data_IF_474194797711
#
_entry.id   IF_474194797711
#
_cell.length_a   1.000
_cell.length_b   1.000
_cell.length_c   1.000
_cell.angle_alpha   90.00
_cell.angle_beta   90.00
_cell.angle_gamma   90.00
#
_symmetry.space_group_name_H-M   'P 1'
#
loop_
_entity.id
_entity.type
_entity.pdbx_description
1 polymer ?
#
# COMPACT_ATOMS: atom_id res chain seq x y z
N UNK A 1 -26.14 28.71 37.94
CA UNK A 1 -25.45 27.31 37.97
C UNK A 1 -25.56 26.23 37.74
N UNK A 2 -25.59 25.90 35.87
CA UNK A 2 -25.47 24.60 35.42
C UNK A 2 -23.81 23.87 35.18
N UNK A 3 -23.82 23.13 36.28
CA UNK A 3 -22.53 21.95 36.00
C UNK A 3 -22.29 21.83 34.61
N UNK A 4 -21.53 22.51 34.16
CA UNK A 4 -20.94 21.32 32.66
C UNK A 4 -20.05 20.31 33.47
N UNK A 5 -21.01 19.35 33.70
CA UNK A 5 -20.05 18.00 33.46
C UNK A 5 -19.32 17.56 32.70
N UNK A 6 -18.27 17.87 32.77
CA UNK A 6 -17.07 17.88 31.70
C UNK A 6 -16.64 16.30 32.07
N UNK A 7 -17.71 15.46 31.38
CA UNK A 7 -17.45 14.22 30.85
C UNK A 7 -15.85 13.77 30.05
N UNK A 8 -15.04 13.79 30.77
CA UNK A 8 -13.45 13.91 30.75
C UNK A 8 -14.13 12.05 30.00
N UNK A 9 -14.99 12.16 28.85
CA UNK A 9 -14.60 10.72 28.02
C UNK A 9 -12.98 10.21 28.02
N UNK A 10 -12.79 9.34 28.43
CA UNK A 10 -11.23 8.72 28.68
C UNK A 10 -11.72 8.18 26.99
N UNK A 11 -11.34 8.80 26.11
CA UNK A 11 -11.29 8.57 24.75
C UNK A 11 -10.13 7.46 24.92
N UNK A 12 -10.06 6.65 23.97
CA UNK A 12 -9.18 5.66 24.18
C UNK A 12 -7.70 6.15 23.64
N UNK A 13 -6.41 5.72 24.12
CA UNK A 13 -4.90 6.84 23.69
C UNK A 13 -4.86 6.05 22.06
N UNK A 14 -5.16 7.38 21.91
CA UNK A 14 -5.43 7.00 19.80
C UNK A 14 -3.78 6.64 19.24
N UNK A 15 -2.40 6.37 19.97
CA UNK A 15 -1.26 5.86 19.95
C UNK A 15 -1.86 4.28 20.27
N UNK A 16 -2.80 3.68 21.03
CA UNK A 16 -2.64 2.50 20.86
C UNK A 16 -3.96 1.94 20.19
N UNK A 17 -4.77 2.75 19.56
CA UNK A 17 -5.35 2.45 18.32
C UNK A 17 -4.82 2.40 16.82
N UNK A 18 -3.59 3.33 17.05
CA UNK A 18 -2.56 3.65 15.83
C UNK A 18 -1.68 2.21 15.56
N UNK A 19 -1.51 1.82 16.78
CA UNK A 19 -0.39 0.66 16.96
C UNK A 19 -1.43 -0.49 16.45
N UNK A 20 -2.56 -0.61 17.45
CA UNK A 20 -3.34 -1.87 16.77
C UNK A 20 -3.68 -1.97 15.70
N UNK A 21 -4.31 -0.99 14.98
CA UNK A 21 -4.61 -0.99 13.18
C UNK A 21 -3.42 -1.23 12.46
N UNK A 22 -2.28 -0.73 12.63
CA UNK A 22 -0.89 -1.13 12.36
C UNK A 22 -0.48 -2.91 12.85
N UNK A 23 -0.29 -3.43 13.85
CA UNK A 23 0.04 -4.60 13.97
C UNK A 23 -0.96 -5.76 13.24
N UNK A 24 -2.69 -5.77 13.10
CA UNK A 24 -3.37 -6.35 12.61
C UNK A 24 -3.11 -7.24 11.64
N UNK A 25 -2.61 -6.32 10.06
CA UNK A 25 -2.27 -7.03 9.12
C UNK A 25 -0.91 -7.88 9.09
N UNK A 26 -0.23 -7.99 9.84
CA UNK A 26 0.85 -8.80 10.62
C UNK A 26 0.67 -9.83 11.26
N UNK A 27 -0.64 -10.20 11.51
CA UNK A 27 -0.63 -11.42 12.95
C UNK A 27 -0.98 -12.67 11.98
N UNK A 28 -0.81 -13.93 12.25
CA UNK A 28 -0.86 -15.08 11.48
C UNK A 28 -2.39 -14.80 10.54
N UNK A 29 -2.46 -15.77 9.61
CA UNK A 29 -3.49 -16.71 8.82
C UNK A 29 -4.61 -17.49 9.97
N UNK A 30 -5.84 -16.85 9.57
CA UNK A 30 -6.76 -18.55 10.22
C UNK A 30 -6.87 -19.30 9.14
N UNK A 31 -7.30 -20.29 9.31
CA UNK A 31 -7.93 -21.38 8.37
C UNK A 31 -8.18 -20.49 7.04
N UNK A 32 -8.03 -21.77 6.02
CA UNK A 32 -8.51 -20.77 4.84
C UNK A 32 -8.02 -19.81 4.13
N UNK A 33 -7.09 -19.33 4.78
CA UNK A 33 -5.98 -18.28 4.60
C UNK A 33 -6.68 -16.42 5.10
N UNK A 34 -8.25 -16.92 5.53
CA UNK A 34 -8.64 -15.64 6.08
C UNK A 34 -7.69 -14.83 6.87
N UNK A 35 -7.54 -13.33 7.02
CA UNK A 35 -6.90 -12.63 8.07
C UNK A 35 -7.53 -11.58 8.43
N UNK A 36 -7.01 -11.28 9.99
CA UNK A 36 -7.57 -10.73 11.00
C UNK A 36 -8.33 -8.96 10.21
N UNK A 37 -7.41 -8.74 9.52
CA UNK A 37 -7.80 -7.09 8.96
C UNK A 37 -9.16 -7.48 8.16
N UNK A 38 -9.66 -9.00 7.21
CA UNK A 38 -10.61 -8.88 6.73
C UNK A 38 -12.13 -9.12 7.47
N UNK A 39 -12.07 -9.17 8.92
CA UNK A 39 -12.95 -9.35 9.96
C UNK A 39 -13.07 -7.78 9.96
N UNK A 40 -11.65 -7.34 11.00
CA UNK A 40 -12.32 -6.02 11.05
C UNK A 40 -12.75 -5.24 10.14
N UNK A 41 -12.21 -5.11 9.02
CA UNK A 41 -12.26 -4.31 7.73
C UNK A 41 -13.97 -4.18 8.07
N UNK A 42 -14.54 -5.08 7.99
CA UNK A 42 -16.60 -5.31 7.56
C UNK A 42 -16.60 -5.01 8.88
N UNK A 43 -16.04 -5.81 10.08
CA UNK A 43 -16.74 -4.73 11.36
C UNK A 43 -16.84 -3.17 11.45
N UNK A 44 -15.94 -2.39 11.18
CA UNK A 44 -15.69 -1.49 11.45
C UNK A 44 -16.34 -0.74 9.94
N UNK A 45 -16.46 -1.31 8.90
CA UNK A 45 -17.23 -0.40 7.81
C UNK A 45 -18.64 -0.52 8.37
N UNK A 46 -19.14 -1.63 8.88
CA UNK A 46 -20.45 -1.54 9.04
C UNK A 46 -20.73 -0.25 10.45
N UNK A 47 -19.81 -0.22 11.16
CA UNK A 47 -20.04 0.89 11.97
C UNK A 47 -19.54 2.51 11.54
N UNK A 48 -19.07 2.38 10.21
CA UNK A 48 -19.11 3.39 9.21
C UNK A 48 -20.28 3.88 8.85
N UNK A 49 -20.57 2.77 8.13
CA UNK A 49 -21.76 3.43 7.40
C UNK A 49 -23.16 3.74 8.61
N UNK A 50 -22.99 2.71 9.65
CA UNK A 50 -24.52 3.30 10.42
C UNK A 50 -24.27 4.63 11.15
N UNK A 51 -22.58 5.35 11.71
CA UNK A 51 -22.48 6.21 11.86
C UNK A 51 -23.01 7.43 10.95
N UNK A 52 -22.63 7.53 9.26
CA UNK A 52 -22.62 8.27 8.30
C UNK A 52 -24.34 8.22 8.30
N UNK A 53 -24.96 7.04 8.56
CA UNK A 53 -26.43 7.34 8.31
C UNK A 53 -27.14 8.06 9.77
N UNK A 54 -26.64 8.37 10.35
CA UNK A 54 -26.99 8.88 11.81
C UNK A 54 -26.58 10.20 11.32
N UNK A 55 -25.73 10.33 11.16
CA UNK A 55 -25.24 11.83 10.75
C UNK A 55 -25.74 12.84 10.39
N UNK A 56 -25.94 12.17 8.53
CA UNK A 56 -26.80 12.14 7.25
C UNK A 56 -25.92 13.49 6.82
N UNK A 57 -24.91 13.41 6.94
CA UNK A 57 -23.55 13.95 6.58
C UNK A 57 -22.28 13.70 5.96
N UNK A 58 -22.68 12.47 5.09
CA UNK A 58 -21.09 11.87 4.19
C UNK A 58 -19.98 13.03 3.82
N UNK A 59 -19.11 13.71 4.43
CA UNK A 59 -18.33 14.23 3.29
C UNK A 59 -17.71 13.77 2.13
N UNK A 60 -18.16 14.63 1.26
CA UNK A 60 -17.59 14.40 -0.19
C UNK A 60 -16.41 13.49 -0.57
N UNK A 61 -15.42 14.30 0.52
CA UNK A 61 -13.92 13.68 1.16
C UNK A 61 -13.57 12.27 0.87
N UNK A 62 -14.70 12.00 1.69
CA UNK A 62 -15.08 9.96 2.20
C UNK A 62 -15.81 9.54 1.08
N UNK A 63 -16.41 10.27 0.79
CA UNK A 63 -17.53 9.50 -0.91
C UNK A 63 -17.25 9.15 -1.57
N UNK A 64 -15.92 10.24 -2.44
CA UNK A 64 -15.88 9.99 -3.93
C UNK A 64 -14.48 9.10 -3.77
N UNK A 65 -13.33 8.51 -2.77
CA UNK A 65 -12.52 7.71 -3.25
C UNK A 65 -13.18 6.19 -2.83
N UNK A 66 -14.06 6.23 -1.87
CA UNK A 66 -14.95 5.08 -1.48
C UNK A 66 -15.94 4.41 -2.52
N UNK A 67 -16.46 5.50 -3.31
CA UNK A 67 -17.40 4.96 -4.56
C UNK A 67 -16.63 4.64 -5.44
N UNK A 68 -15.29 5.37 -5.80
CA UNK A 68 -14.44 5.26 -6.99
C UNK A 68 -13.91 3.78 -7.04
N UNK A 69 -13.51 3.03 -5.58
CA UNK A 69 -13.39 1.32 -5.82
C UNK A 69 -14.22 0.57 -5.66
N UNK A 70 -15.19 1.27 -5.19
CA UNK A 70 -16.15 0.62 -4.84
C UNK A 70 -17.07 0.11 -6.31
N UNK A 71 -16.97 1.15 -7.10
CA UNK A 71 -17.46 1.09 -8.67
C UNK A 71 -16.97 0.40 -8.98
N UNK A 72 -15.92 0.12 -9.36
CA UNK A 72 -15.27 -1.03 -9.75
C UNK A 72 -15.15 -2.20 -8.89
N UNK A 73 -15.68 -2.46 -7.95
CA UNK A 73 -15.95 -4.04 -6.94
C UNK A 73 -17.31 -4.31 -7.95
N UNK A 74 -18.25 -3.24 -8.05
CA UNK A 74 -19.57 -3.43 -8.94
C UNK A 74 -19.79 -4.15 -10.10
N UNK A 75 -18.31 -3.28 -10.83
CA UNK A 75 -18.53 -3.56 -12.31
C UNK A 75 -18.36 -4.95 -12.14
N UNK A 76 -16.69 -5.53 -11.49
CA UNK A 76 -16.38 -6.62 -11.41
C UNK A 76 -18.00 -8.13 -11.06
N UNK A 77 -18.42 -7.79 -9.91
CA UNK A 77 -19.47 -8.44 -9.66
C UNK A 77 -20.64 -9.20 -10.70
N UNK A 78 -20.62 -7.51 -11.49
CA UNK A 78 -21.78 -7.29 -12.65
C UNK A 78 -21.22 -8.19 -13.83
N UNK A 79 -19.98 -8.42 -14.14
CA UNK A 79 -19.34 -8.98 -14.73
C UNK A 79 -19.43 -10.32 -14.49
N UNK A 80 -18.55 -10.41 -13.09
CA UNK A 80 -18.98 -12.11 -12.70
C UNK A 80 -20.11 -12.58 -12.70
N UNK A 81 -21.62 -12.15 -12.84
CA UNK A 81 -22.59 -12.64 -13.85
C UNK A 81 -23.35 -12.96 -14.78
N UNK A 82 -22.71 -12.33 -15.31
CA UNK A 82 -22.81 -11.93 -17.10
C UNK A 82 -22.07 -12.92 -17.85
N UNK A 83 -20.38 -12.97 -17.61
CA UNK A 83 -19.55 -13.55 -18.17
C UNK A 83 -19.46 -14.96 -17.29
N UNK A 84 -19.52 -16.49 -18.06
CA UNK A 84 -18.93 -17.29 -17.53
C UNK A 84 -17.63 -17.50 -16.85
N UNK A 85 -17.25 -17.48 -15.56
CA UNK A 85 -15.89 -17.30 -14.85
C UNK A 85 -14.97 -18.60 -15.11
N UNK A 86 -15.04 -19.28 -16.39
CA UNK A 86 -14.51 -20.76 -16.84
C UNK A 86 -13.23 -20.25 -17.17
N UNK A 87 -12.15 -21.21 -16.11
CA UNK A 87 -11.06 -21.74 -16.16
C UNK A 87 -10.35 -20.77 -15.32
N UNK A 88 -11.31 -19.92 -13.98
CA UNK A 88 -10.60 -19.69 -12.92
C UNK A 88 -9.46 -20.16 -11.95
N UNK A 89 -8.32 -19.84 -11.88
CA UNK A 89 -7.52 -20.40 -11.06
C UNK A 89 -7.82 -20.18 -9.95
N UNK A 90 -7.69 -18.73 -9.74
CA UNK A 90 -7.93 -18.18 -8.93
C UNK A 90 -9.56 -17.99 -7.94
N UNK A 91 -9.50 -18.71 -6.94
CA UNK A 91 -10.57 -18.80 -5.96
C UNK A 91 -11.15 -17.61 -6.23
N UNK A 92 -12.78 -17.61 -6.39
CA UNK A 92 -13.56 -16.43 -6.66
C UNK A 92 -13.53 -15.45 -5.40
N UNK A 93 -13.81 -16.89 -3.90
CA UNK A 93 -13.92 -15.70 -2.83
C UNK A 93 -12.60 -14.90 -2.50
N UNK A 94 -11.31 -15.72 -2.86
CA UNK A 94 -10.25 -14.67 -2.31
C UNK A 94 -10.26 -13.47 -3.30
N UNK A 95 -10.60 -13.57 -4.57
CA UNK A 95 -10.96 -12.55 -5.69
C UNK A 95 -11.74 -11.06 -4.86
N UNK A 96 -12.78 -12.25 -4.21
CA UNK A 96 -13.85 -10.88 -4.44
C UNK A 96 -13.45 -10.48 -2.84
N UNK A 97 -13.26 -11.04 -1.99
CA UNK A 97 -12.28 -10.58 -0.56
C UNK A 97 -11.11 -9.46 -0.81
N UNK A 98 -10.13 -9.77 -1.87
CA UNK A 98 -9.47 -8.93 -2.31
C UNK A 98 -9.76 -7.78 -2.73
N UNK A 99 -10.52 -7.52 -3.54
CA UNK A 99 -10.93 -6.08 -3.86
C UNK A 99 -11.80 -5.50 -3.03
N UNK A 100 -12.86 -6.10 -2.63
CA UNK A 100 -13.51 -5.68 -2.19
C UNK A 100 -13.04 -5.13 -0.17
N UNK A 101 -12.08 -5.93 -0.15
CA UNK A 101 -11.12 -5.39 1.02
C UNK A 101 -10.65 -3.40 1.13
N UNK A 102 -10.28 -3.44 0.44
CA UNK A 102 -9.56 -1.98 -0.33
C UNK A 102 -10.63 -0.59 0.32
N UNK A 103 -11.81 -0.92 -0.54
CA UNK A 103 -13.13 -0.05 -0.44
C UNK A 103 -13.48 0.20 1.08
N UNK A 104 -13.73 -1.14 1.86
CA UNK A 104 -14.15 -1.45 3.53
C UNK A 104 -12.95 -0.82 4.73
N UNK A 105 -11.76 -0.90 3.97
CA UNK A 105 -10.37 -0.59 4.86
C UNK A 105 -10.69 0.77 4.94
N UNK A 106 -11.02 1.43 3.33
CA UNK A 106 -10.85 3.32 3.35
C UNK A 106 -12.04 3.59 4.09
N UNK A 107 -13.29 3.08 4.19
CA UNK A 107 -14.25 3.51 4.74
C UNK A 107 -14.05 3.49 6.57
N UNK A 108 -13.58 1.98 6.97
CA UNK A 108 -13.03 1.84 8.15
C UNK A 108 -12.22 2.71 8.84
N UNK A 109 -11.06 3.05 8.03
CA UNK A 109 -10.21 3.35 8.61
C UNK A 109 -10.59 5.47 8.57
N UNK A 110 -11.15 6.01 7.82
CA UNK A 110 -11.50 7.23 7.57
C UNK A 110 -12.49 7.71 8.99
N UNK A 111 -13.40 6.97 9.18
CA UNK A 111 -14.26 6.86 10.91
C UNK A 111 -12.83 6.90 11.46
N UNK A 112 -12.41 5.44 11.92
CA UNK A 112 -11.33 5.56 13.36
C UNK A 112 -10.21 7.10 13.40
N UNK A 113 -9.68 7.16 11.86
CA UNK A 113 -8.53 7.94 12.12
C UNK A 113 -9.38 9.18 12.55
N UNK A 114 -10.61 9.67 11.67
CA UNK A 114 -11.40 11.30 11.47
C UNK A 114 -11.41 11.57 13.47
N UNK A 115 -11.95 10.33 14.15
CA UNK A 115 -12.42 10.75 15.70
C UNK A 115 -11.21 10.83 16.69
N UNK A 116 -10.05 10.25 16.47
CA UNK A 116 -8.35 10.29 16.93
C UNK A 116 -7.91 11.39 16.73
N UNK A 117 -6.99 12.23 17.52
CA UNK A 117 -6.14 13.19 17.62
C UNK A 117 -5.07 12.35 16.96
N UNK A 118 -5.22 11.54 16.09
CA UNK A 118 -3.87 11.30 15.73
C UNK A 118 -3.25 12.37 14.35
N UNK A 119 -1.97 12.85 14.93
CA UNK A 119 -1.13 13.63 14.06
C UNK A 119 -0.21 12.25 13.04
N UNK A 120 -0.56 13.17 12.18
CA UNK A 120 0.10 12.49 10.64
C UNK A 120 2.28 11.82 11.15
N UNK A 121 2.53 12.81 12.22
CA UNK A 121 4.16 12.61 12.46
C UNK A 121 3.77 11.35 14.03
N UNK A 122 2.92 10.98 14.03
CA UNK A 122 2.32 9.65 15.36
C UNK A 122 2.05 8.42 14.08
N UNK A 123 1.17 8.39 13.46
CA UNK A 123 1.25 7.53 12.26
C UNK A 123 2.33 7.24 11.82
N UNK A 124 3.70 8.09 11.15
CA UNK A 124 5.10 7.93 10.73
C UNK A 124 5.20 6.86 11.71
N UNK A 125 5.30 7.46 12.84
CA UNK A 125 6.50 7.24 14.21
C UNK A 125 5.59 5.51 14.33
N UNK A 126 4.61 4.85 14.41
CA UNK A 126 4.00 3.93 13.98
C UNK A 126 4.23 2.67 12.93
N UNK A 127 4.10 3.43 12.02
CA UNK A 127 4.85 2.49 10.76
C UNK A 127 6.42 2.54 10.57
N UNK A 128 6.94 3.96 11.49
CA UNK A 128 8.71 3.12 10.99
C UNK A 128 8.73 2.39 11.90
N UNK A 129 7.98 2.59 13.37
CA UNK A 129 8.35 1.19 14.41
C UNK A 129 8.13 -0.14 13.98
N UNK A 130 6.90 0.00 13.49
CA UNK A 130 6.17 -1.56 12.74
C UNK A 130 7.25 -2.54 11.54
N UNK A 131 7.76 -1.21 10.76
CA UNK A 131 8.48 -1.49 9.84
C UNK A 131 9.95 -1.78 10.04
N UNK A 132 10.41 -1.71 11.31
CA UNK A 132 11.73 -2.13 11.73
C UNK A 132 11.47 -3.35 12.43
N UNK A 133 10.47 -3.30 13.10
CA UNK A 133 9.92 -4.97 13.47
C UNK A 133 9.84 -6.11 12.36
N UNK A 134 9.39 -5.56 11.49
CA UNK A 134 9.35 -6.68 10.10
C UNK A 134 10.69 -6.38 9.43
N UNK A 135 11.29 -5.72 9.63
CA UNK A 135 12.66 -5.88 8.50
C UNK A 135 13.40 -6.59 9.72
N UNK A 136 13.58 -6.94 10.90
CA UNK A 136 14.24 -7.70 11.70
C UNK A 136 13.91 -9.22 11.75
N UNK A 137 12.49 -9.49 11.51
CA UNK A 137 11.95 -10.32 11.38
C UNK A 137 12.15 -10.98 10.01
N UNK A 138 12.33 -10.27 8.69
CA UNK A 138 12.49 -10.26 7.37
C UNK A 138 13.94 -10.59 7.24
N UNK A 139 15.05 -10.45 8.15
CA UNK A 139 16.41 -10.60 8.17
C UNK A 139 16.76 -11.88 8.49
N UNK A 140 15.98 -12.20 10.10
CA UNK A 140 16.38 -13.27 10.72
C UNK A 140 15.58 -14.31 10.24
N UNK A 141 14.71 -14.48 8.99
CA UNK A 141 14.48 -15.14 8.20
C UNK A 141 15.03 -16.02 7.56
N UNK A 142 16.39 -15.41 7.08
CA UNK A 142 17.44 -15.57 6.34
C UNK A 142 18.20 -17.22 7.11
N UNK A 143 17.85 -17.04 8.75
CA UNK A 143 18.91 -17.78 9.58
C UNK A 143 17.96 -18.87 9.31
N UNK A 144 17.91 -19.82 8.75
CA UNK A 144 16.81 -21.19 8.85
C UNK A 144 15.89 -21.66 9.96
N UNK A 145 16.56 -21.83 11.41
CA UNK A 145 15.31 -21.90 12.29
C UNK A 145 14.07 -20.75 12.47
N UNK A 146 14.42 -20.09 11.82
CA UNK A 146 13.41 -18.75 11.84
C UNK A 146 11.79 -19.28 11.15
N UNK A 147 11.95 -19.50 9.83
CA UNK A 147 10.86 -20.07 8.73
C UNK A 147 10.11 -20.92 9.38
N UNK A 148 9.96 -21.71 10.20
CA UNK A 148 9.38 -22.36 10.82
C UNK A 148 8.06 -21.78 11.58
N UNK A 149 8.82 -20.72 11.86
CA UNK A 149 8.00 -19.98 12.96
C UNK A 149 6.86 -18.94 12.03
N UNK A 150 7.46 -18.88 10.61
CA UNK A 150 7.00 -18.12 9.63
C UNK A 150 5.67 -18.94 8.61
N UNK A 151 5.50 -20.10 9.08
CA UNK A 151 4.47 -20.65 8.44
C UNK A 151 2.99 -20.14 8.77
N UNK A 152 2.47 -20.08 10.16
CA UNK A 152 1.14 -19.03 10.39
C UNK A 152 0.89 -17.78 9.60
N UNK A 153 2.13 -16.92 9.13
CA UNK A 153 2.22 -15.82 8.71
C UNK A 153 1.98 -15.73 7.49
N UNK A 154 2.27 -16.86 6.14
CA UNK A 154 2.44 -17.11 5.10
C UNK A 154 2.03 -18.18 4.35
N UNK A 155 1.51 -18.77 3.17
CA UNK A 155 1.44 -19.12 2.40
C UNK A 155 2.44 -20.25 1.75
N UNK A 156 2.76 -21.38 2.09
CA UNK A 156 3.52 -21.85 1.52
C UNK A 156 3.80 -22.67 0.69
N UNK A 157 2.87 -23.40 -0.20
CA UNK A 157 2.49 -23.88 -1.27
C UNK A 157 2.10 -22.93 -2.57
N UNK A 158 2.20 -21.59 -2.11
CA UNK A 158 2.35 -20.50 -2.83
C UNK A 158 3.44 -19.73 -3.50
N UNK A 159 3.27 -18.49 -3.74
CA UNK A 159 4.35 -17.25 -4.34
C UNK A 159 5.46 -17.46 -2.80
N UNK A 160 4.95 -17.02 -1.97
CA UNK A 160 6.27 -17.32 -1.38
C UNK A 160 7.44 -18.56 -1.39
N UNK A 161 6.67 -19.94 -1.15
CA UNK A 161 7.45 -21.30 -1.06
C UNK A 161 8.61 -21.19 -2.71
N UNK A 162 8.03 -20.26 -3.91
CA UNK A 162 8.32 -20.42 -4.88
C UNK A 162 9.48 -19.23 -5.09
N UNK A 163 8.81 -18.05 -4.52
CA UNK A 163 10.55 -17.29 -3.82
C UNK A 163 10.99 -17.30 -3.19
N UNK A 164 10.79 -18.32 -2.34
CA UNK A 164 12.13 -18.98 -1.08
C UNK A 164 13.12 -19.90 -1.84
N UNK A 165 12.57 -20.82 -2.94
CA UNK A 165 13.26 -21.78 -3.47
C UNK A 165 14.24 -21.15 -4.21
N UNK A 166 13.96 -19.91 -4.89
CA UNK A 166 15.07 -18.84 -5.95
C UNK A 166 16.03 -17.64 -5.32
N UNK A 167 16.01 -17.99 -3.85
CA UNK A 167 16.67 -17.08 -2.51
C UNK A 167 16.29 -16.02 -2.56
N UNK A 168 15.18 -15.54 -2.42
CA UNK A 168 13.98 -14.55 -2.21
C UNK A 168 13.47 -14.93 -1.00
N UNK A 169 13.72 -14.02 0.35
CA UNK A 169 13.29 -14.41 1.31
C UNK A 169 11.99 -12.83 1.67
N UNK A 170 10.68 -12.82 1.17
CA UNK A 170 10.45 -11.97 1.50
C UNK A 170 9.51 -11.88 3.04
N UNK A 171 10.16 -12.58 4.12
CA UNK A 171 9.89 -12.72 5.45
C UNK A 171 8.42 -12.94 5.56
N UNK A 172 7.80 -12.10 6.38
CA UNK A 172 6.08 -12.59 6.99
C UNK A 172 5.57 -11.98 5.27
N UNK A 173 6.16 -11.37 4.69
CA UNK A 173 5.39 -11.25 3.46
C UNK A 173 4.61 -12.15 2.58
N UNK A 174 3.64 -12.36 1.94
CA UNK A 174 3.40 -13.87 1.10
C UNK A 174 3.85 -13.54 0.05
N UNK A 175 4.64 -12.37 -0.62
CA UNK A 175 5.27 -12.28 -2.06
C UNK A 175 6.11 -11.49 -2.14
N UNK A 176 7.34 -11.11 -2.67
CA UNK A 176 8.82 -10.00 -3.00
C UNK A 176 7.83 -9.20 -3.20
N UNK A 177 6.85 -8.90 -3.92
CA UNK A 177 5.88 -7.40 -4.36
C UNK A 177 5.81 -6.53 -3.00
N UNK A 178 5.03 -7.28 -2.13
CA UNK A 178 4.40 -7.23 -0.82
C UNK A 178 5.65 -6.39 -0.15
N UNK A 179 6.64 -7.11 0.11
CA UNK A 179 7.52 -6.59 0.97
C UNK A 179 8.33 -5.31 0.29
N UNK A 180 8.70 -5.11 -0.83
CA UNK A 180 9.30 -4.31 -1.69
C UNK A 180 8.19 -3.07 -1.52
N UNK A 181 6.99 -3.16 -1.68
CA UNK A 181 5.71 -2.53 -1.26
C UNK A 181 5.83 -1.70 -0.28
N UNK A 182 5.31 -2.36 1.04
CA UNK A 182 5.92 -2.62 2.47
C UNK A 182 7.17 -0.96 2.95
N UNK A 183 8.08 -2.11 2.49
CA UNK A 183 9.59 -1.17 2.73
C UNK A 183 9.82 0.11 1.67
N UNK A 184 9.13 -0.11 0.70
CA UNK A 184 9.46 1.03 -0.17
C UNK A 184 8.65 2.70 0.59
N UNK A 185 6.78 2.24 0.71
CA UNK A 185 6.20 3.22 1.60
C UNK A 185 7.12 3.54 2.86
N UNK A 186 7.65 2.83 3.57
CA UNK A 186 8.76 2.83 4.80
C UNK A 186 10.00 3.87 4.69
N UNK A 187 10.44 3.57 3.24
CA UNK A 187 11.70 4.33 2.97
C UNK A 187 10.76 6.34 2.87
N UNK A 188 9.98 6.10 1.95
CA UNK A 188 9.47 7.10 1.79
C UNK A 188 8.65 8.39 3.11
N UNK A 189 8.24 7.50 3.69
CA UNK A 189 8.06 7.92 5.33
C UNK A 189 8.56 8.25 6.03
N UNK A 190 9.88 7.39 6.06
CA UNK A 190 11.23 8.28 6.91
C UNK A 190 12.05 9.21 6.38
N UNK A 191 11.63 9.64 5.10
CA UNK A 191 12.18 10.34 4.18
C UNK A 191 11.32 12.23 5.32
N UNK A 192 10.28 11.86 5.32
CA UNK A 192 9.36 12.98 5.63
C UNK A 192 9.60 13.10 7.22
N UNK A 193 9.77 11.97 7.95
CA UNK A 193 9.83 12.07 9.75
C UNK A 193 10.94 12.77 9.71
N UNK A 194 12.17 12.96 9.10
CA UNK A 194 13.96 12.99 9.33
C UNK A 194 13.75 14.72 8.81
N UNK A 195 12.42 15.38 8.04
CA UNK A 195 12.04 16.89 8.07
C UNK A 195 11.46 17.75 9.20
N UNK A 196 10.25 16.89 10.07
CA UNK A 196 9.54 17.20 11.21
C UNK A 196 10.68 17.29 11.89
N UNK A 197 12.01 17.65 12.46
CA UNK A 197 12.93 18.06 13.33
C UNK A 197 12.70 17.75 14.36
N UNK A 198 12.14 16.93 15.10
CA UNK A 198 11.47 16.57 16.28
C UNK A 198 11.88 15.33 16.92
N UNK A 199 12.67 14.41 16.70
CA UNK A 199 13.18 13.19 16.63
C UNK A 199 14.57 12.66 16.90
N UNK A 200 14.85 11.66 17.74
CA UNK A 200 16.10 11.54 18.01
C UNK A 200 16.62 10.57 16.31
N UNK A 201 17.44 11.48 16.17
CA UNK A 201 17.91 11.07 14.28
C UNK A 201 18.59 9.53 14.63
N UNK A 202 19.63 9.12 15.53
CA UNK A 202 20.09 8.00 15.81
C UNK A 202 18.65 6.85 15.62
N UNK A 203 18.13 6.92 16.44
CA UNK A 203 17.02 6.21 16.77
C UNK A 203 16.13 6.10 15.24
N UNK A 204 16.15 6.16 14.76
CA UNK A 204 15.12 7.02 13.63
C UNK A 204 15.84 6.18 12.47
N UNK A 205 17.13 6.50 12.04
CA UNK A 205 18.33 5.78 11.46
C UNK A 205 18.72 4.38 11.54
N UNK A 206 18.51 3.73 12.61
CA UNK A 206 18.83 2.16 12.73
C UNK A 206 17.31 1.63 12.14
N UNK A 207 16.31 2.48 12.98
CA UNK A 207 14.87 1.75 12.44
C UNK A 207 14.91 2.10 10.56
N UNK A 208 15.17 3.08 9.52
CA UNK A 208 15.26 3.14 8.68
C UNK A 208 16.33 1.71 7.96
N UNK A 209 17.68 1.79 8.81
CA UNK A 209 18.76 1.00 8.41
C UNK A 209 18.03 -0.12 8.04
N UNK A 210 17.28 -1.12 9.65
CA UNK A 210 16.55 -2.55 9.68
C UNK A 210 15.95 -2.61 8.40
N UNK A 211 14.97 -0.98 8.09
CA UNK A 211 13.90 -2.14 7.29
C UNK A 211 14.32 -1.68 6.03
N UNK A 212 14.89 -1.04 5.14
CA UNK A 212 15.74 -1.13 4.24
C UNK A 212 16.62 -2.73 3.89
N UNK A 213 17.22 -2.92 4.86
CA UNK A 213 17.80 -4.42 4.99
C UNK A 213 16.59 -5.11 4.67
N UNK A 214 15.70 -5.47 6.33
CA UNK A 214 14.78 -6.07 5.90
C UNK A 214 13.50 -6.07 3.71
N UNK A 215 13.56 -4.97 3.52
CA UNK A 215 13.43 -5.27 2.07
C UNK A 215 14.26 -5.05 0.98
N UNK A 216 15.59 -5.37 1.32
CA UNK A 216 16.46 -5.61 0.22
C UNK A 216 16.48 -7.21 0.10
N UNK A 217 16.18 -8.09 1.11
CA UNK A 217 16.60 -9.41 1.11
C UNK A 217 15.25 -9.70 0.59
N UNK A 218 14.37 -9.04 0.08
CA UNK A 218 13.23 -9.68 -0.92
C UNK A 218 13.64 -9.79 -2.35
N UNK A 219 14.64 -8.89 -2.58
CA UNK A 219 15.03 -8.59 -3.96
C UNK A 219 14.13 -8.53 -4.85
N UNK A 220 13.06 -7.39 -4.33
CA UNK A 220 12.05 -6.70 -5.24
C UNK A 220 11.83 -5.55 -6.15
N UNK A 221 11.33 -5.64 -7.22
CA UNK A 221 11.91 -4.33 -7.97
C UNK A 221 10.91 -3.33 -7.15
N UNK A 222 9.68 -3.43 -6.95
CA UNK A 222 8.80 -2.34 -6.12
C UNK A 222 9.79 -1.82 -4.76
N UNK A 223 10.79 -2.79 -4.53
CA UNK A 223 11.60 -1.74 -3.17
C UNK A 223 12.63 -1.29 -3.52
N UNK A 224 13.09 -1.29 -4.83
CA UNK A 224 14.27 -0.62 -5.55
C UNK A 224 13.66 0.94 -6.19
N UNK A 225 12.41 0.42 -6.41
CA UNK A 225 11.36 1.31 -7.21
C UNK A 225 11.29 2.70 -6.02
N UNK A 226 10.82 2.26 -4.89
CA UNK A 226 10.54 2.70 -3.75
C UNK A 226 11.52 3.24 -3.37
N UNK A 227 13.00 2.63 -2.61
CA UNK A 227 13.88 3.40 -2.93
C UNK A 227 14.63 4.58 -3.64
N UNK A 228 14.47 4.31 -4.60
CA UNK A 228 14.66 5.20 -5.96
C UNK A 228 13.87 6.79 -5.51
N UNK A 229 12.70 6.69 -5.53
CA UNK A 229 11.86 7.50 -4.97
C UNK A 229 11.93 8.30 -3.46
N UNK A 230 12.24 7.56 -3.00
CA UNK A 230 12.37 7.83 -1.08
C UNK A 230 13.81 8.81 -1.83
N UNK A 231 14.76 8.15 -2.29
CA UNK A 231 16.18 9.27 -2.48
C UNK A 231 15.92 10.56 -3.53
N UNK A 232 15.05 10.38 -4.13
CA UNK A 232 14.71 11.26 -4.85
C UNK A 232 13.86 12.41 -3.90
N UNK A 233 12.90 12.01 -3.45
CA UNK A 233 12.45 12.82 -2.30
C UNK A 233 13.30 13.23 -1.09
N UNK A 234 14.11 12.28 -0.76
CA UNK A 234 15.44 12.72 0.43
C UNK A 234 16.24 13.93 -0.27
N UNK A 235 16.49 13.67 -1.51
CA UNK A 235 17.51 15.11 -2.35
C UNK A 235 17.24 16.23 -2.23
N UNK A 236 15.58 16.33 -2.35
CA UNK A 236 15.02 17.84 -2.31
C UNK A 236 14.83 17.78 -0.31
N UNK A 237 14.64 17.44 0.42
CA UNK A 237 14.63 16.87 1.75
C UNK A 237 16.12 17.31 1.87
N UNK A 238 17.00 16.41 2.18
CA UNK A 238 18.75 16.31 3.25
C UNK A 238 19.15 15.44 2.20
N UNK A 239 20.12 16.39 1.65
CA UNK A 239 21.36 15.42 0.64
C UNK A 239 21.45 13.95 1.52
N UNK A 240 22.08 14.14 2.71
CA UNK A 240 22.77 13.15 3.63
C UNK A 240 22.11 12.31 3.89
N UNK A 241 20.64 12.16 3.84
CA UNK A 241 19.71 11.02 4.22
C UNK A 241 19.89 10.13 2.43
N UNK A 242 19.57 10.94 1.45
CA UNK A 242 19.59 10.16 0.32
C UNK A 242 20.81 9.50 0.12
N UNK A 243 22.08 9.99 0.75
CA UNK A 243 23.81 8.95 0.73
C UNK A 243 23.11 8.03 1.63
N UNK A 244 22.26 7.96 3.14
CA UNK A 244 22.73 6.78 3.63
C UNK A 244 21.50 6.07 3.17
N UNK A 245 20.11 6.29 2.54
CA UNK A 245 19.62 5.29 1.91
C UNK A 245 19.90 4.75 0.77
N UNK A 246 21.20 5.43 -0.24
CA UNK A 246 21.96 4.61 -0.83
C UNK A 246 22.75 3.88 -0.62
N UNK A 247 23.45 4.42 0.50
CA UNK A 247 24.51 3.27 0.85
C UNK A 247 23.98 2.11 1.65
N UNK A 248 23.35 2.26 2.79
CA UNK A 248 22.65 0.93 2.85
C UNK A 248 21.62 0.04 2.12
N UNK A 249 21.28 0.31 1.49
CA UNK A 249 20.64 -0.13 0.51
C UNK A 249 21.68 -1.07 -0.74
N UNK A 250 22.47 -0.16 -1.21
CA UNK A 250 23.89 -0.60 -1.71
C UNK A 250 24.70 -1.96 -1.14
N UNK A 251 24.47 -1.36 0.04
CA UNK A 251 25.97 -2.38 1.14
C UNK A 251 25.09 -3.73 0.91
N UNK A 252 23.81 -3.76 1.34
CA UNK A 252 22.91 -4.60 1.57
C UNK A 252 22.69 -5.62 0.41
N UNK A 253 22.06 -4.99 -0.71
CA UNK A 253 22.35 -5.31 -2.08
C UNK A 253 23.11 -6.14 -2.29
N UNK A 254 24.49 -5.80 -1.98
CA UNK A 254 25.69 -6.86 -2.33
C UNK A 254 25.99 -7.56 -1.11
N UNK A 255 25.55 -7.57 -0.03
CA UNK A 255 25.54 -8.20 1.44
C UNK A 255 24.74 -9.36 0.86
N UNK A 256 23.95 -9.37 0.56
CA UNK A 256 22.70 -10.47 0.32
C UNK A 256 22.83 -11.18 -1.02
N UNK A 257 23.76 -10.72 -1.81
CA UNK A 257 24.01 -11.52 -3.11
C UNK A 257 24.95 -12.40 -2.09
N UNK A 258 25.67 -11.90 -1.67
CA UNK A 258 26.69 -12.84 -0.72
C UNK A 258 26.00 -14.19 -0.32
N UNK A 259 25.25 -13.59 0.88
CA UNK A 259 24.60 -14.21 1.91
C UNK A 259 23.55 -15.48 1.08
N UNK A 260 22.78 -14.93 0.53
CA UNK A 260 21.04 -15.44 0.13
C UNK A 260 20.99 -16.33 -0.94
N UNK A 261 22.43 -16.46 -1.58
CA UNK A 261 22.23 -17.24 -3.27
C UNK A 261 23.42 -17.54 -3.03
N UNK A 262 23.98 -18.50 -2.85
CA UNK A 262 25.35 -19.19 -2.50
C UNK A 262 25.77 -20.01 -3.52
N UNK A 263 24.36 -20.63 -4.46
CA UNK A 263 24.07 -21.06 -5.51
C UNK A 263 24.12 -20.15 -7.08
N UNK A 264 24.47 -19.06 -6.81
CA UNK A 264 23.59 -17.59 -7.28
C UNK A 264 22.61 -18.48 -8.76
N UNK A 265 21.56 -18.90 -8.15
CA UNK A 265 20.57 -19.04 -8.90
C UNK A 265 19.53 -18.00 -9.43
N UNK A 266 19.30 -16.78 -8.37
CA UNK A 266 18.75 -15.83 -8.56
C UNK A 266 19.52 -14.81 -9.53
N UNK A 267 20.79 -14.42 -9.28
CA UNK A 267 21.69 -13.85 -10.25
C UNK A 267 21.74 -14.90 -11.60
N UNK A 268 21.85 -15.92 -11.54
CA UNK A 268 21.77 -16.69 -12.82
C UNK A 268 20.37 -16.69 -14.33
N UNK A 269 19.28 -16.59 -13.30
CA UNK A 269 18.18 -16.06 -13.81
C UNK A 269 17.94 -14.76 -14.41
N UNK A 270 18.67 -13.99 -13.15
CA UNK A 270 18.43 -12.48 -13.68
C UNK A 270 19.28 -11.97 -15.14
N UNK A 271 20.56 -12.48 -15.13
CA UNK A 271 21.17 -12.73 -16.28
C UNK A 271 20.44 -13.19 -17.14
N UNK A 272 19.63 -14.32 -17.37
CA UNK A 272 19.38 -15.44 -18.66
C UNK A 272 18.24 -14.59 -18.89
N UNK A 273 17.61 -14.04 -17.96
CA UNK A 273 16.71 -12.77 -18.48
C UNK A 273 17.06 -11.52 -19.30
N UNK A 274 17.92 -10.92 -18.69
CA UNK A 274 18.89 -9.82 -19.53
C UNK A 274 19.20 -10.29 -20.57
N UNK A 275 20.01 -11.36 -20.64
CA UNK A 275 20.14 -11.56 -22.24
C UNK A 275 19.66 -11.92 -23.16
N UNK A 276 18.30 -12.95 -22.80
CA UNK A 276 17.17 -12.95 -23.32
C UNK A 276 16.38 -12.09 -23.80
N UNK A 277 15.82 -11.21 -23.08
CA UNK A 277 14.64 -10.10 -23.29
C UNK A 277 15.61 -8.95 -23.21
N UNK A 278 16.39 -8.41 -22.76
CA UNK A 278 17.06 -7.30 -22.40
C UNK A 278 16.93 -6.72 -20.70
N UNK A 279 17.45 -5.59 -20.49
CA UNK A 279 17.17 -5.01 -19.55
C UNK A 279 15.83 -4.82 -19.13
N UNK A 280 14.85 -4.24 -19.84
CA UNK A 280 13.61 -4.65 -19.82
C UNK A 280 12.88 -6.05 -19.00
N UNK A 281 13.33 -7.20 -19.71
CA UNK A 281 12.84 -8.64 -19.70
C UNK A 281 13.53 -8.71 -17.98
N UNK A 282 14.90 -8.28 -17.89
CA UNK A 282 15.52 -8.70 -16.33
C UNK A 282 14.49 -7.89 -15.48
N UNK A 283 14.51 -6.53 -15.87
CA UNK A 283 13.18 -5.66 -14.97
C UNK A 283 12.00 -5.68 -14.61
N UNK A 284 11.21 -6.94 -15.83
CA UNK A 284 10.14 -6.80 -15.38
C UNK A 284 9.99 -8.16 -15.28
N UNK A 285 10.83 -9.06 -14.99
CA UNK A 285 10.88 -10.69 -14.68
C UNK A 285 10.46 -11.75 -15.39
N UNK A 286 10.76 -10.98 -16.64
CA UNK A 286 9.99 -11.70 -18.25
C UNK A 286 9.06 -11.09 -18.53
N UNK A 287 7.60 -10.45 -17.71
CA UNK A 287 6.65 -10.06 -17.66
C UNK A 287 6.53 -8.97 -18.83
N UNK A 288 7.23 -8.44 -19.20
CA UNK A 288 7.77 -7.51 -20.17
C UNK A 288 8.76 -7.98 -20.98
N UNK A 289 8.41 -7.34 -22.39
CA UNK A 289 9.40 -7.58 -23.36
C UNK A 289 9.80 -9.34 -23.77
N UNK A 290 9.03 -9.95 -23.48
CA UNK A 290 9.00 -11.68 -23.68
C UNK A 290 7.85 -11.97 -24.48
N UNK A 291 7.89 -12.07 -25.83
CA UNK A 291 6.64 -12.88 -26.69
C UNK A 291 5.46 -13.40 -26.28
N UNK A 292 6.01 -14.01 -24.50
CA UNK A 292 4.87 -15.07 -24.21
C UNK A 292 5.19 -14.57 -22.73
N UNK A 293 4.60 -13.10 -22.47
CA UNK A 293 4.40 -12.64 -21.48
C UNK A 293 2.59 -12.97 -20.83
N UNK A 294 2.35 -13.14 -19.57
CA UNK A 294 0.80 -13.55 -19.44
C UNK A 294 0.12 -11.96 -19.04
N UNK A 295 1.05 -10.93 -18.56
CA UNK A 295 0.38 -9.62 -18.96
C UNK A 295 -0.24 -9.26 -20.34
N UNK A 296 0.64 -9.86 -21.24
CA UNK A 296 0.52 -9.21 -22.71
C UNK A 296 -0.62 -10.30 -23.26
N UNK A 297 -0.61 -11.48 -23.13
CA UNK A 297 -1.73 -12.17 -23.32
C UNK A 297 -2.70 -12.01 -22.38
N UNK A 298 -3.60 -11.75 -21.24
CA UNK A 298 -4.54 -11.25 -20.89
C UNK A 298 -4.61 -9.77 -21.28
N UNK A 299 -3.97 -9.02 -21.52
CA UNK A 299 -4.39 -7.80 -22.36
C UNK A 299 -4.99 -7.74 -23.98
N UNK A 300 -4.11 -9.04 -24.00
CA UNK A 300 -4.65 -9.07 -26.04
C UNK A 300 -5.80 -9.93 -25.94
N UNK A 301 -6.40 -10.85 -24.79
CA UNK A 301 -7.53 -11.54 -24.43
C UNK A 301 -8.53 -10.44 -24.18
N UNK A 302 -8.39 -9.73 -23.30
CA UNK A 302 -9.43 -8.47 -23.21
C UNK A 302 -9.25 -7.87 -24.52
N UNK A 303 -8.32 -6.97 -25.25
CA UNK A 303 -8.62 -6.46 -26.80
C UNK A 303 -9.37 -7.34 -27.38
N UNK A 304 -9.85 -8.53 -27.31
CA UNK A 304 -10.32 -9.43 -28.42
C UNK A 304 -11.74 -9.64 -27.85
N UNK A 305 -11.59 -9.75 -26.47
CA UNK A 305 -12.99 -10.33 -26.41
C UNK A 305 -14.55 -9.44 -26.55
N UNK A 306 -14.50 -8.39 -27.12
CA UNK A 306 -15.32 -7.40 -27.61
C UNK A 306 -15.82 -6.41 -26.91
N UNK A 307 -16.35 -5.44 -27.27
CA UNK A 307 -16.73 -4.43 -26.39
C UNK A 307 -17.65 -4.41 -25.03
N UNK A 308 -18.33 -5.35 -24.48
CA UNK A 308 -19.07 -5.73 -23.42
C UNK A 308 -17.45 -5.90 -22.42
N UNK A 309 -16.98 -6.83 -22.46
CA UNK A 309 -15.78 -7.70 -22.43
C UNK A 309 -14.36 -6.53 -22.03
N UNK A 310 -14.47 -5.39 -22.92
CA UNK A 310 -13.78 -4.71 -22.43
C UNK A 310 -14.01 -3.41 -21.49
N UNK A 311 -15.60 -2.94 -21.52
CA UNK A 311 -16.16 -2.31 -20.75
C UNK A 311 -16.10 -2.80 -19.40
N UNK A 312 -16.49 -4.10 -19.26
CA UNK A 312 -17.04 -4.72 -17.65
C UNK A 312 -16.01 -5.36 -17.21
N UNK A 313 -14.69 -6.21 -17.82
CA UNK A 313 -14.24 -7.18 -18.04
C UNK A 313 -14.61 -8.65 -17.62
N UNK A 314 -14.16 -9.41 -17.35
CA UNK A 314 -14.27 -11.48 -17.22
C UNK A 314 -14.72 -11.30 -15.89
N UNK A 315 -15.19 -10.49 -15.14
CA UNK A 315 -15.49 -10.65 -13.61
C UNK A 315 -14.25 -11.67 -12.61
N UNK A 316 -14.45 -12.00 -11.87
CA UNK A 316 -14.22 -12.69 -10.42
C UNK A 316 -13.48 -14.04 -10.81
N UNK A 317 -12.08 -13.76 -11.15
CA UNK A 317 -11.13 -14.80 -11.61
C UNK A 317 -10.16 -14.14 -12.70
N UNK A 318 -9.15 -15.23 -12.72
CA UNK A 318 -8.07 -15.11 -13.87
C UNK A 318 -7.79 -16.51 -13.78
N UNK A 319 -7.21 -16.65 -14.97
CA UNK A 319 -6.32 -17.93 -15.91
C UNK A 319 -4.45 -17.83 -15.47
N UNK A 320 -4.83 -16.34 -15.06
CA UNK A 320 -2.98 -16.40 -14.51
C UNK A 320 -2.79 -15.25 -13.34
N UNK A 321 -1.70 -15.48 -12.41
CA UNK A 321 -1.42 -14.37 -11.30
C UNK A 321 -1.46 -12.84 -12.43
N UNK A 322 -2.40 -11.78 -11.99
CA UNK A 322 -2.62 -10.39 -12.08
C UNK A 322 -1.21 -9.63 -11.78
N UNK A 323 0.01 -9.17 -12.09
CA UNK A 323 0.77 -9.12 -11.78
C UNK A 323 1.35 -7.36 -12.40
N UNK A 324 0.20 -6.53 -11.90
CA UNK A 324 -0.83 -5.44 -12.20
C UNK A 324 -1.48 -4.99 -11.77
N UNK A 325 -1.16 -3.81 -11.05
CA UNK A 325 -2.75 -3.29 -10.49
C UNK A 325 -3.78 -2.86 -11.72
N UNK A 326 -3.39 -1.77 -12.68
CA UNK A 326 -4.16 -1.88 -14.04
C UNK A 326 -4.87 -2.91 -14.53
N UNK A 327 -4.03 -4.10 -14.92
CA UNK A 327 -4.26 -5.04 -15.58
C UNK A 327 -5.47 -5.60 -14.66
N UNK A 328 -5.19 -5.86 -12.88
CA UNK A 328 -6.10 -6.47 -12.71
C UNK A 328 -7.31 -5.95 -12.32
N UNK A 329 -7.86 -4.52 -12.06
CA UNK A 329 -9.22 -3.32 -12.45
C UNK A 329 -9.48 -3.64 -13.88
N UNK A 330 -8.95 -3.85 -14.91
CA UNK A 330 -8.85 -3.53 -16.20
C UNK A 330 -9.59 -5.45 -16.78
N UNK A 331 -9.17 -6.14 -16.20
CA UNK A 331 -9.24 -7.76 -16.87
C UNK A 331 -10.28 -8.05 -16.03
N UNK A 332 -10.12 -7.84 -14.85
CA UNK A 332 -11.58 -7.88 -13.67
C UNK A 332 -12.70 -7.13 -13.88
N UNK A 333 -12.76 -5.58 -14.20
CA UNK A 333 -13.60 -5.02 -13.91
C UNK A 333 -14.28 -4.18 -15.26
N UNK A 334 -12.92 -4.67 -16.07
CA UNK A 334 -13.37 -3.90 -17.55
C UNK A 334 -12.65 -1.99 -17.40
N UNK A 335 -12.41 -1.37 -18.25
CA UNK A 335 -12.41 0.07 -18.42
C UNK A 335 -13.35 0.88 -17.01
N UNK A 336 -14.45 0.23 -16.71
CA UNK A 336 -15.51 0.94 -15.05
C UNK A 336 -14.42 0.57 -14.09
N UNK A 337 -13.89 -0.41 -13.74
CA UNK A 337 -13.01 -0.26 -12.55
C UNK A 337 -11.74 -0.01 -12.67
N UNK A 338 -10.92 0.03 -14.20
CA UNK A 338 -9.96 0.85 -14.30
C UNK A 338 -10.43 2.14 -13.69
N UNK A 339 -11.12 3.00 -14.73
CA UNK A 339 -11.38 4.15 -14.37
C UNK A 339 -11.98 4.35 -13.17
N UNK A 340 -12.15 3.96 -12.08
CA UNK A 340 -12.42 4.10 -10.62
C UNK A 340 -10.53 3.33 -9.65
N UNK A 341 -9.97 3.29 -10.69
CA UNK A 341 -8.60 2.81 -10.06
C UNK A 341 -8.05 3.97 -10.10
N UNK A 342 -8.16 4.06 -11.37
CA UNK A 342 -7.46 5.57 -11.64
C UNK A 342 -8.03 7.09 -10.95
N UNK A 343 -9.17 7.38 -10.90
CA UNK A 343 -10.33 8.50 -10.33
C UNK A 343 -9.79 8.65 -8.83
N UNK A 344 -9.24 7.28 -8.00
CA UNK A 344 -8.89 7.06 -7.05
C UNK A 344 -8.11 7.83 -6.05
N UNK A 345 -6.73 7.62 -7.62
CA UNK A 345 -5.31 8.12 -6.98
C UNK A 345 -5.47 9.38 -7.82
N UNK A 346 -6.15 10.32 -8.80
CA UNK A 346 -6.61 11.09 -9.44
C UNK A 346 -7.11 12.36 -8.32
N UNK A 347 -8.42 11.68 -7.03
CA UNK A 347 -8.94 12.27 -6.22
C UNK A 347 -7.53 12.37 -5.43
N UNK A 348 -6.44 11.47 -4.79
CA UNK A 348 -5.32 11.64 -3.82
C UNK A 348 -4.53 12.61 -4.65
N UNK A 349 -4.30 12.83 -5.56
CA UNK A 349 -3.59 14.15 -6.31
C UNK A 349 -4.23 15.38 -6.21
N UNK A 350 -5.21 15.24 -6.54
CA UNK A 350 -6.38 16.65 -6.43
C UNK A 350 -6.55 17.51 -4.80
N UNK A 351 -6.25 16.06 -4.03
CA UNK A 351 -6.48 16.48 -2.83
C UNK A 351 -4.90 17.10 -2.14
N UNK A 352 -4.08 16.54 -2.41
CA UNK A 352 -2.43 16.87 -2.41
C UNK A 352 -2.31 18.06 -2.78
N UNK A 353 -2.73 18.59 -3.48
CA UNK A 353 -2.68 19.85 -4.73
C UNK A 353 -3.78 20.77 -3.21
N UNK A 354 -4.71 20.23 -3.03
CA UNK A 354 -6.23 21.66 -2.84
C UNK A 354 -5.57 21.68 -1.08
N UNK A 355 -5.62 20.35 -0.47
CA UNK A 355 -5.42 20.63 0.90
C UNK A 355 -4.18 20.36 2.03
N UNK A 356 -3.25 19.75 1.36
CA UNK A 356 -2.47 19.34 2.14
C UNK A 356 -0.87 20.64 1.44
N UNK A 357 0.04 21.00 2.73
CA UNK A 357 1.04 21.86 2.50
C UNK A 357 2.26 21.58 2.60
N UNK A 358 3.70 21.92 2.82
CA UNK A 358 4.68 21.52 2.97
C UNK A 358 4.98 20.43 2.98
N UNK A 359 5.07 19.08 4.14
CA UNK A 359 5.75 18.34 3.76
C UNK A 359 4.61 17.28 3.85
N UNK A 360 3.65 17.72 4.13
CA UNK A 360 2.80 16.38 4.00
C UNK A 360 2.40 16.29 2.43
N UNK A 361 2.26 17.22 1.68
CA UNK A 361 2.08 17.31 0.42
C UNK A 361 2.91 16.32 -0.07
N UNK A 362 4.13 16.75 -0.16
CA UNK A 362 5.35 16.21 -0.53
C UNK A 362 5.64 14.70 -0.53
N UNK A 363 4.93 14.19 0.70
CA UNK A 363 4.68 12.90 1.59
C UNK A 363 3.72 12.15 0.42
N UNK A 364 2.55 12.47 0.12
CA UNK A 364 1.43 12.41 -0.18
C UNK A 364 1.78 11.91 -2.03
N UNK A 365 2.24 13.07 -2.75
CA UNK A 365 2.91 12.81 -3.70
C UNK A 365 3.34 11.60 -4.26
N UNK A 366 4.44 11.51 -3.65
CA UNK A 366 5.64 10.52 -3.33
C UNK A 366 5.08 9.00 -3.29
N UNK A 367 4.33 9.25 -1.99
CA UNK A 367 3.56 7.80 -2.06
C UNK A 367 2.47 7.84 -2.76
N UNK A 368 1.92 8.62 -3.84
CA UNK A 368 0.87 8.04 -4.80
C UNK A 368 1.70 7.83 -6.08
N UNK A 369 3.03 8.55 -6.23
CA UNK A 369 3.97 8.32 -8.04
C UNK A 369 4.02 6.90 -7.49
N UNK A 370 4.62 6.63 -5.98
CA UNK A 370 5.24 5.01 -6.06
C UNK A 370 4.09 4.11 -6.12
N UNK A 371 2.85 4.23 -5.53
CA UNK A 371 1.69 3.30 -6.00
C UNK A 371 1.48 3.22 -7.44
N UNK A 372 0.85 4.00 -8.08
CA UNK A 372 1.08 4.37 -9.38
C UNK A 372 2.34 3.52 -10.18
N UNK A 373 3.10 3.73 -9.68
CA UNK A 373 4.25 3.01 -10.64
C UNK A 373 4.66 2.11 -10.28
N UNK A 374 4.62 1.68 -9.36
CA UNK A 374 4.46 0.16 -8.63
C UNK A 374 2.93 -0.67 -8.89
N UNK A 375 2.11 0.31 -9.51
CA UNK A 375 0.56 -0.58 -10.06
C UNK A 375 1.71 -1.77 -11.53
N UNK A 376 1.95 -1.22 -12.63
CA UNK A 376 2.75 -1.81 -13.46
C UNK A 376 3.40 -3.34 -12.97
N UNK A 377 4.25 -2.97 -11.57
CA UNK A 377 4.68 -4.70 -11.80
C UNK A 377 3.73 -4.89 -10.51
N UNK A 378 2.62 -4.73 -10.06
CA UNK A 378 1.97 -5.59 -9.29
C UNK A 378 0.53 -4.35 -8.42
N UNK A 379 -0.64 -5.07 -7.81
CA UNK A 379 -1.40 -4.46 -7.72
C UNK A 379 -1.43 -4.03 -6.27
N UNK A 380 -0.61 -2.45 -6.00
CA UNK A 380 -1.13 -1.62 -5.31
C UNK A 380 -1.85 -1.69 -4.51
N UNK A 381 -3.16 -1.30 -4.28
CA UNK A 381 -4.18 -1.10 -3.33
C UNK A 381 -4.72 -2.35 -2.60
N UNK A 382 -4.61 -3.36 -3.82
CA UNK A 382 -5.00 -4.86 -3.29
C UNK A 382 -4.37 -6.04 -2.80
N UNK A 383 -2.75 -5.45 -2.67
CA UNK A 383 -1.89 -6.22 -2.30
C UNK A 383 -2.20 -6.64 -0.71
N UNK A 384 -1.61 -7.48 -0.05
CA UNK A 384 -2.43 -7.90 1.11
C UNK A 384 -1.72 -7.31 2.21
N UNK A 385 -0.86 -7.10 2.60
CA UNK A 385 -0.51 -6.54 4.17
C UNK A 385 -0.17 -5.26 3.60
N UNK A 386 0.61 -5.10 2.25
CA UNK A 386 1.50 -3.94 2.15
C UNK A 386 0.33 -2.43 2.03
N UNK A 387 -0.85 -3.34 0.67
CA UNK A 387 -2.08 -2.07 0.48
C UNK A 387 -2.85 -1.63 1.89
N UNK A 388 -2.63 -2.70 2.53
CA UNK A 388 -3.75 -2.26 4.16
C UNK A 388 -2.46 -0.74 4.64
N UNK A 389 -1.71 -1.25 5.26
CA UNK A 389 -0.39 0.26 5.25
C UNK A 389 -0.61 1.31 4.19
N UNK A 390 -0.71 0.88 3.42
CA UNK A 390 -0.79 2.30 2.51
C UNK A 390 -2.00 2.93 2.31
N UNK A 391 -3.49 2.10 2.55
CA UNK A 391 -4.41 2.84 2.77
C UNK A 391 -4.83 3.35 3.84
N UNK A 392 -4.08 2.97 4.85
CA UNK A 392 -3.74 3.78 6.02
C UNK A 392 -3.34 4.87 6.46
N UNK A 393 -2.42 4.90 5.53
CA UNK A 393 -0.99 6.06 5.64
C UNK A 393 -1.99 7.44 4.61
N UNK A 394 -2.60 6.91 3.52
CA UNK A 394 -3.34 7.68 2.48
C UNK A 394 -4.71 8.11 3.31
N UNK A 395 -5.45 7.37 4.30
CA UNK A 395 -6.19 7.95 4.95
C UNK A 395 -5.87 8.73 6.01
N UNK A 396 -4.79 8.42 6.71
CA UNK A 396 -4.01 9.24 7.90
C UNK A 396 -3.43 11.00 6.91
N UNK A 397 -3.32 10.85 6.24
CA UNK A 397 -3.14 12.46 4.94
C UNK A 397 -4.41 13.03 4.71
N UNK A 398 -5.48 11.73 4.39
CA UNK A 398 -6.72 12.51 3.77
C UNK A 398 -7.43 13.55 5.36
N UNK A 399 -7.29 12.12 6.42
CA UNK A 399 -7.61 13.18 7.65
C UNK A 399 -6.64 14.65 7.95
N UNK A 400 -5.77 14.48 7.68
CA UNK A 400 -4.96 15.74 8.05
C UNK A 400 -4.72 16.58 7.26
N UNK A 401 -5.43 16.46 6.22
CA UNK A 401 -5.60 17.69 4.93
C UNK A 401 -6.90 18.65 5.40
N UNK A 402 -7.39 17.43 6.51
CA UNK A 402 -9.58 18.66 6.40
C UNK A 402 -9.31 19.21 7.93
N UNK A 403 -8.69 18.11 8.94
CA UNK A 403 -7.88 19.48 10.26
C UNK A 403 -7.31 20.45 9.96
N UNK A 404 -6.24 20.61 9.37
CA UNK A 404 -5.68 21.71 9.12
C UNK A 404 -5.52 22.57 7.81
N UNK A 405 -6.70 23.30 7.72
CA UNK A 405 -7.02 23.85 5.80
C UNK A 405 -5.71 24.24 6.13
N UNK A 406 -5.23 24.71 4.54
CA UNK A 406 -4.33 25.74 4.87
C UNK A 406 -4.90 27.24 4.88
N UNK A 407 -4.44 28.22 5.81
CA UNK A 407 -4.97 29.07 6.02
C UNK A 407 -5.83 29.38 5.30
N UNK A 408 -6.93 29.84 5.60
CA UNK A 408 -8.12 30.91 4.61
C UNK A 408 -7.52 31.67 3.85
N UNK A 409 -7.39 32.25 2.94
CA UNK A 409 -6.67 33.44 2.53
C UNK A 409 -6.98 34.89 3.10
N UNK A 410 -6.23 35.54 3.61
CA UNK A 410 -5.86 36.40 4.67
C UNK A 410 -7.38 37.45 4.35
N UNK A 411 -7.86 37.80 2.90
CA UNK A 411 -8.80 38.36 2.64
C UNK A 411 -10.26 38.17 3.60
N UNK A 412 -10.59 36.88 4.03
CA UNK A 412 -11.90 36.53 5.10
C UNK A 412 -11.25 36.65 6.57
N UNK A 413 -10.05 37.01 6.87
CA UNK A 413 -9.88 37.38 8.21
C UNK A 413 -9.93 39.00 8.43
N UNK A 414 -9.89 39.52 7.12
CA UNK A 414 -10.00 40.90 7.76
C UNK A 414 -11.65 41.35 7.49
N UNK A 415 -12.23 40.61 6.72
CA UNK A 415 -13.78 40.84 6.71
C UNK A 415 -14.37 40.88 8.60
N UNK A 416 -13.72 39.41 8.76
CA UNK A 416 -14.18 38.91 9.78
C UNK A 416 -13.87 39.95 11.00
N UNK A 417 -12.86 40.46 11.10
CA UNK A 417 -11.87 41.30 11.99
C UNK A 417 -13.19 42.69 12.41
N UNK A 418 -13.49 43.54 11.23
CA UNK A 418 -14.35 44.03 10.82
C UNK A 418 -15.16 43.92 10.83
N UNK A 419 -15.75 42.95 11.11
CA UNK A 419 -17.42 42.86 11.47
C UNK A 419 -17.99 42.93 13.14
N UNK A 420 -16.92 42.91 13.90
CA UNK A 420 -17.00 42.85 15.58
C UNK A 420 -16.69 44.13 16.18
N UNK A 421 -16.62 45.14 15.36
CA UNK A 421 -16.36 46.17 15.70
C UNK A 421 -17.24 47.52 15.29
N UNK A 422 -18.94 47.18 14.96
CA UNK A 422 -19.82 47.90 14.69
C UNK A 422 -21.01 46.77 15.59
#
# INVERSE_FOLDING_TARGET
>A
MIEETSHSQRTLNGDCVLFALLTVPFLPYFPYGFRAEHILAILFSVFSLRYIWQTKKPSRTTLIPVASLAGGVVATVISSSMFSTAGAEAGIVNMFVRIFLAPLLFLSFVFIISREDIKLTRLADAVATTSAIIGGISVLSIFSPVAHFLHPFVMEDGVWGASRAVGRQPGIFNQPLEAGLFFGITAIIFVYKFRERNQNITIASLFLVVSLIGGSVSLSKTFVLGVGLAMIYAFFARRWLALLILSSSAIWIGASSLFLNPSGSYFKSLLALLNAGGPIAAVSAGRFGVEQAGNSEMAAELASAGWSNVLLGFGLGSKMPLDSGFLEYAYQGGLLALAGYLLFFAFFIWISFRHLTGEARFLSLFLIAFSVLASVGGPTITANRAGYVLILVLVGLLVAAFRNPPDRPIALRISAANSTDS
#
